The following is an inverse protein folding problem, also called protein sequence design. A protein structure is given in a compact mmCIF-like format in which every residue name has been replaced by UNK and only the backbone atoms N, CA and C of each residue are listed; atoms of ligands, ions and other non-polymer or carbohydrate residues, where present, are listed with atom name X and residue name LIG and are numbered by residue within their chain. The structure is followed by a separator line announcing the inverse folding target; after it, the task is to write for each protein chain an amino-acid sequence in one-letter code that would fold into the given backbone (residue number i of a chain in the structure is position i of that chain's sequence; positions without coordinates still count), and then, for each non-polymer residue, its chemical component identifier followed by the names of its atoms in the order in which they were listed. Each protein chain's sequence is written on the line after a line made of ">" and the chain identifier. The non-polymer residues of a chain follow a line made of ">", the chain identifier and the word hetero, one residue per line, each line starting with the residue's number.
data_IF_312855071328
#
_entry.id   IF_312855071328
#
_cell.length_a   1.000
_cell.length_b   1.000
_cell.length_c   1.000
_cell.angle_alpha   90.00
_cell.angle_beta   90.00
_cell.angle_gamma   90.00
#
_symmetry.space_group_name_H-M   'P 1'
#
loop_
_entity.id
_entity.type
_entity.pdbx_description
1 polymer ?
#
# COMPACT_ATOMS: atom_id res chain seq x y z
N UNK A 1 -39.78 31.60 -63.04
CA UNK A 1 -40.26 32.51 -62.60
C UNK A 1 -40.43 32.09 -60.80
N UNK A 2 -40.08 32.72 -60.06
CA UNK A 2 -40.81 32.91 -58.57
C UNK A 2 -41.94 33.78 -58.82
N UNK A 3 -43.13 33.85 -57.40
CA UNK A 3 -42.79 34.25 -56.67
C UNK A 3 -43.79 33.67 -54.94
N UNK A 4 -42.87 34.13 -53.71
CA UNK A 4 -43.45 34.25 -52.41
C UNK A 4 -44.94 33.96 -51.85
N UNK A 5 -44.53 33.44 -51.01
CA UNK A 5 -45.16 33.26 -49.44
C UNK A 5 -46.46 32.78 -49.13
N UNK A 6 -47.14 32.44 -48.15
CA UNK A 6 -47.37 32.97 -46.47
C UNK A 6 -47.44 31.78 -45.53
N UNK A 7 -46.93 32.72 -44.85
CA UNK A 7 -47.65 32.26 -43.03
C UNK A 7 -47.60 31.03 -42.35
N UNK A 8 -46.40 30.93 -41.22
CA UNK A 8 -46.98 30.61 -40.15
C UNK A 8 -47.42 29.40 -39.47
N UNK A 9 -47.11 28.17 -38.55
CA UNK A 9 -47.69 27.92 -37.89
C UNK A 9 -46.72 27.54 -36.75
N UNK A 10 -46.46 27.61 -35.55
CA UNK A 10 -46.29 27.88 -34.44
C UNK A 10 -47.67 27.14 -33.59
N UNK A 11 -47.35 25.59 -33.02
CA UNK A 11 -47.76 25.61 -31.39
C UNK A 11 -48.01 23.87 -31.38
N UNK A 12 -47.33 23.33 -30.69
CA UNK A 12 -48.04 22.31 -29.58
C UNK A 12 -48.28 20.83 -29.79
N UNK A 13 -46.88 19.74 -29.60
CA UNK A 13 -47.90 18.91 -29.19
C UNK A 13 -47.02 18.37 -28.36
N UNK A 14 -47.39 18.76 -26.79
CA UNK A 14 -47.23 18.22 -25.78
C UNK A 14 -47.98 17.00 -25.13
N UNK A 15 -47.91 16.12 -24.92
CA UNK A 15 -48.42 14.75 -24.00
C UNK A 15 -48.06 13.41 -24.78
N UNK A 16 -47.63 13.00 -23.56
CA UNK A 16 -47.99 11.16 -23.30
C UNK A 16 -47.84 10.38 -24.26
N UNK A 17 -45.88 9.77 -23.37
CA UNK A 17 -45.78 8.37 -23.87
C UNK A 17 -45.01 7.76 -22.32
N UNK A 18 -45.60 7.67 -21.88
CA UNK A 18 -45.18 7.54 -19.95
C UNK A 18 -45.51 6.17 -19.90
N UNK A 19 -43.90 5.23 -19.64
CA UNK A 19 -44.04 4.30 -18.42
C UNK A 19 -44.21 2.80 -19.26
N UNK A 20 -42.59 2.10 -19.73
CA UNK A 20 -42.32 0.66 -19.11
C UNK A 20 -40.83 1.06 -19.48
N UNK A 21 -40.02 1.49 -18.69
CA UNK A 21 -38.78 0.75 -18.12
C UNK A 21 -38.52 0.80 -16.64
N UNK A 22 -39.53 0.54 -16.00
CA UNK A 22 -39.37 -0.49 -14.65
C UNK A 22 -38.33 -1.61 -14.55
N UNK A 23 -37.15 -0.90 -14.82
CA UNK A 23 -36.04 -1.98 -14.49
C UNK A 23 -34.38 -1.39 -14.36
N UNK A 24 -34.60 -0.31 -13.30
CA UNK A 24 -33.55 0.11 -12.71
C UNK A 24 -33.10 -1.24 -11.63
N UNK A 25 -32.50 -2.09 -12.78
CA UNK A 25 -30.99 -2.14 -12.52
C UNK A 25 -30.28 -1.68 -12.16
N UNK A 26 -30.10 -1.63 -10.69
CA UNK A 26 -28.96 -0.42 -10.84
C UNK A 26 -27.54 -1.18 -11.06
N UNK A 27 -27.67 -0.87 -12.14
CA UNK A 27 -26.12 -1.09 -12.79
C UNK A 27 -25.12 0.19 -12.38
N UNK A 28 -24.69 0.05 -10.57
CA UNK A 28 -23.82 0.30 -9.98
C UNK A 28 -22.49 0.01 -11.44
N UNK A 29 -22.08 1.24 -11.64
CA UNK A 29 -21.20 0.77 -12.21
C UNK A 29 -19.94 0.59 -10.78
N UNK A 30 -19.56 -0.63 -10.87
CA UNK A 30 -18.61 -1.12 -10.35
C UNK A 30 -17.43 -0.15 -10.22
N UNK A 31 -17.64 -0.43 -8.87
CA UNK A 31 -16.68 0.86 -7.52
C UNK A 31 -15.09 0.32 -8.07
N UNK A 32 -14.73 -0.05 -9.05
CA UNK A 32 -13.45 -0.97 -9.31
C UNK A 32 -11.77 -0.72 -8.53
N UNK A 33 -11.97 -2.19 -8.28
CA UNK A 33 -11.16 -2.51 -7.70
C UNK A 33 -10.32 -3.06 -6.56
N UNK A 34 -10.37 -1.16 -5.63
CA UNK A 34 -9.43 -1.49 -4.20
C UNK A 34 -10.82 -2.35 -3.11
N UNK A 35 -12.05 -1.89 -3.24
CA UNK A 35 -13.29 -2.24 -2.28
C UNK A 35 -13.46 -3.88 -2.95
N UNK A 36 -13.83 -3.53 -4.21
CA UNK A 36 -14.67 -4.99 -4.42
C UNK A 36 -13.69 -6.12 -4.84
N UNK A 37 -12.41 -6.36 -4.44
CA UNK A 37 -11.84 -8.03 -4.21
C UNK A 37 -11.43 -8.56 -3.38
N UNK A 38 -12.27 -9.45 -2.73
CA UNK A 38 -12.01 -10.63 -2.08
C UNK A 38 -12.33 -11.61 -3.10
N UNK A 39 -10.87 -12.06 -3.71
CA UNK A 39 -11.12 -13.27 -5.26
C UNK A 39 -11.56 -14.19 -4.05
N UNK A 40 -12.64 -15.10 -5.07
CA UNK A 40 -13.53 -16.29 -4.05
C UNK A 40 -12.27 -17.68 -3.78
N UNK A 41 -11.41 -17.36 -3.23
CA UNK A 41 -10.53 -18.38 -3.10
C UNK A 41 -10.99 -19.67 -2.82
N UNK A 42 -10.80 -21.23 -3.32
CA UNK A 42 -11.33 -22.38 -3.67
C UNK A 42 -10.40 -22.42 -1.96
N UNK A 43 -11.29 -23.54 -0.98
CA UNK A 43 -10.34 -24.76 -0.39
C UNK A 43 -9.23 -25.18 -0.64
N UNK A 44 -9.17 -25.72 -1.75
CA UNK A 44 -7.67 -26.09 -2.22
C UNK A 44 -6.91 -25.06 -2.52
N UNK A 45 -7.14 -23.82 -2.87
CA UNK A 45 -6.42 -22.18 -2.94
C UNK A 45 -6.10 -21.64 -1.22
N UNK A 46 -6.74 -21.97 -1.12
CA UNK A 46 -6.73 -22.00 0.74
C UNK A 46 -5.70 -22.04 1.36
N UNK A 47 -5.57 -23.73 1.51
CA UNK A 47 -4.49 -24.47 2.41
C UNK A 47 -3.52 -24.86 1.61
N UNK A 48 -3.13 -24.23 0.25
CA UNK A 48 -1.76 -23.84 -0.43
C UNK A 48 -1.79 -22.55 0.46
N UNK A 49 -2.18 -21.68 0.26
CA UNK A 49 -1.73 -20.35 0.88
C UNK A 49 -1.58 -20.22 2.81
N UNK A 50 -2.14 -21.37 3.78
CA UNK A 50 -2.07 -21.94 4.35
C UNK A 50 -0.48 -22.43 4.57
N UNK A 51 -0.59 -23.59 4.20
CA UNK A 51 0.98 -24.39 3.98
C UNK A 51 2.16 -22.75 3.43
N UNK A 52 1.42 -22.21 2.69
CA UNK A 52 3.05 -21.49 2.42
C UNK A 52 3.29 -20.30 3.55
N UNK A 53 2.04 -20.26 4.33
CA UNK A 53 1.78 -19.40 5.44
C UNK A 53 2.77 -19.22 6.42
N UNK A 54 2.62 -20.96 6.53
CA UNK A 54 3.63 -21.78 7.56
C UNK A 54 4.76 -21.64 7.14
N UNK A 55 5.24 -21.78 5.96
CA UNK A 55 6.67 -21.60 5.91
C UNK A 55 7.74 -20.42 6.25
N UNK A 56 6.28 -19.45 5.34
CA UNK A 56 7.16 -17.86 5.47
C UNK A 56 7.48 -17.93 7.60
N UNK A 57 6.04 -18.42 8.14
CA UNK A 57 5.78 -18.19 9.43
C UNK A 57 6.99 -18.71 10.15
N UNK A 58 7.87 -19.94 9.84
CA UNK A 58 8.64 -20.86 10.25
C UNK A 58 10.04 -19.97 10.32
N UNK A 59 10.24 -19.52 8.42
CA UNK A 59 11.51 -18.27 8.67
C UNK A 59 11.37 -17.58 9.59
N UNK A 60 10.46 -16.11 9.79
CA UNK A 60 10.66 -15.13 11.01
C UNK A 60 10.61 -15.61 12.48
N UNK A 61 10.35 -16.77 12.60
CA UNK A 61 10.53 -17.12 13.88
C UNK A 61 12.07 -17.84 13.92
N UNK A 62 12.65 -18.22 13.23
CA UNK A 62 14.20 -19.02 13.12
C UNK A 62 14.81 -17.75 12.61
N UNK A 63 14.65 -16.49 12.04
CA UNK A 63 15.34 -15.52 11.98
C UNK A 63 16.01 -15.18 13.31
N UNK A 64 15.31 -14.97 14.41
CA UNK A 64 15.55 -14.37 15.88
C UNK A 64 15.26 -12.69 16.30
N UNK A 65 14.59 -12.18 14.45
CA UNK A 65 14.82 -11.04 14.90
C UNK A 65 13.27 -10.61 15.59
N UNK A 66 13.09 -9.20 16.32
CA UNK A 66 11.94 -8.40 16.99
C UNK A 66 11.11 -7.86 15.72
N UNK A 67 11.40 -7.62 14.46
CA UNK A 67 11.04 -7.67 13.49
C UNK A 67 11.51 -7.42 12.04
N UNK A 68 10.37 -7.54 10.69
CA UNK A 68 10.78 -7.31 9.51
C UNK A 68 9.67 -6.78 8.49
N UNK A 69 10.32 -5.81 7.43
CA UNK A 69 9.51 -5.09 6.42
C UNK A 69 9.12 -6.49 5.29
N UNK A 70 7.66 -6.88 5.77
CA UNK A 70 7.05 -7.58 4.73
C UNK A 70 6.22 -6.99 3.55
N UNK A 71 6.68 -7.51 1.99
CA UNK A 71 5.38 -6.92 0.92
C UNK A 71 4.49 -8.06 -0.01
N UNK A 72 3.76 -7.64 -0.32
CA UNK A 72 3.15 -8.53 -1.03
C UNK A 72 2.63 -8.20 -2.45
N UNK A 73 2.64 -9.20 -3.83
CA UNK A 73 1.73 -8.92 -4.76
C UNK A 73 0.40 -8.76 -4.36
N UNK A 74 -0.30 -7.62 -4.50
CA UNK A 74 -1.76 -7.48 -3.79
C UNK A 74 -2.35 -6.78 -4.84
N UNK A 75 -1.89 -6.25 -5.83
CA UNK A 75 -2.68 -5.55 -6.76
C UNK A 75 -1.72 -6.01 -8.03
N UNK A 76 -2.36 -6.25 -9.37
CA UNK A 76 -1.88 -6.47 -10.31
C UNK A 76 -1.31 -4.80 -11.18
N UNK A 77 -0.28 -4.63 -10.98
CA UNK A 77 0.69 -3.12 -11.49
C UNK A 77 1.95 -4.15 -12.11
N UNK A 78 1.83 -5.14 -13.08
CA UNK A 78 2.35 -5.70 -14.17
C UNK A 78 2.94 -5.01 -15.41
N UNK A 79 1.53 -4.25 -15.58
CA UNK A 79 1.79 -3.25 -16.73
C UNK A 79 2.75 -1.98 -16.33
N UNK A 80 2.98 -1.46 -15.09
CA UNK A 80 4.38 -0.59 -14.91
C UNK A 80 5.32 -1.50 -14.16
N UNK A 81 5.88 -2.37 -14.43
CA UNK A 81 6.96 -3.29 -13.90
C UNK A 81 6.87 -3.38 -12.35
N UNK A 82 5.86 -3.34 -11.60
CA UNK A 82 5.30 -3.46 -10.31
C UNK A 82 5.33 -5.07 -10.06
N UNK A 83 6.28 -5.35 -8.92
CA UNK A 83 5.57 -6.75 -8.53
C UNK A 83 5.04 -6.76 -6.94
N UNK A 84 5.88 -6.08 -6.27
CA UNK A 84 4.88 -5.59 -4.95
C UNK A 84 3.98 -4.41 -4.93
N UNK A 85 3.15 -4.40 -4.90
CA UNK A 85 2.15 -3.34 -4.21
C UNK A 85 1.76 -2.83 -2.71
N UNK A 86 1.89 -4.00 -1.69
CA UNK A 86 1.38 -3.47 -0.43
C UNK A 86 2.91 -4.13 0.25
N UNK A 87 2.76 -3.44 1.31
CA UNK A 87 3.71 -3.74 2.55
C UNK A 87 3.09 -3.59 3.68
N UNK A 88 3.83 -3.71 5.16
CA UNK A 88 3.78 -3.99 6.57
C UNK A 88 5.19 -4.18 7.43
N UNK A 89 4.55 -3.75 8.32
CA UNK A 89 5.88 -4.52 9.60
C UNK A 89 5.24 -5.97 10.44
N UNK A 90 6.23 -6.84 10.32
CA UNK A 90 6.11 -7.90 10.71
C UNK A 90 6.43 -7.95 12.38
N UNK A 91 5.61 -8.57 13.06
CA UNK A 91 6.10 -8.31 14.44
C UNK A 91 6.35 -9.50 15.49
N UNK A 92 7.06 -9.77 15.50
CA UNK A 92 7.31 -10.62 16.58
C UNK A 92 6.37 -11.21 17.64
N UNK A 93 6.55 -10.00 18.62
CA UNK A 93 5.51 -9.58 19.94
C UNK A 93 4.41 -8.81 19.70
N UNK A 94 3.62 -9.21 18.29
CA UNK A 94 1.88 -8.52 17.91
C UNK A 94 1.30 -9.07 19.02
N UNK A 95 -0.03 -8.04 19.51
CA UNK A 95 -1.00 -8.37 20.02
C UNK A 95 -2.05 -9.50 19.66
N UNK A 96 -2.25 -9.48 18.09
CA UNK A 96 -2.88 -10.21 17.48
C UNK A 96 -2.37 -11.98 17.66
N UNK A 97 -1.55 -11.92 17.26
CA UNK A 97 -0.77 -12.93 17.14
C UNK A 97 0.98 -13.27 17.08
N UNK A 98 1.57 -14.05 17.58
CA UNK A 98 3.44 -13.86 16.67
C UNK A 98 3.62 -13.52 15.13
N UNK A 99 4.20 -12.73 15.06
CA UNK A 99 4.64 -11.97 13.72
C UNK A 99 3.27 -11.63 13.08
N UNK A 100 2.44 -11.09 12.95
CA UNK A 100 1.46 -10.28 12.64
C UNK A 100 1.90 -9.21 11.95
N UNK A 101 1.70 -8.84 10.80
CA UNK A 101 1.58 -7.72 9.94
C UNK A 101 0.96 -6.09 10.54
N UNK A 102 1.43 -5.19 10.96
CA UNK A 102 0.87 -4.92 11.05
C UNK A 102 1.02 -3.65 9.70
N UNK A 103 0.02 -3.11 9.08
CA UNK A 103 -0.37 -2.73 7.90
C UNK A 103 -1.38 -1.13 8.24
N UNK A 104 -0.86 -0.31 7.07
CA UNK A 104 -2.45 0.65 6.68
C UNK A 104 -3.18 0.07 5.67
N UNK A 105 -4.60 -0.38 5.90
CA UNK A 105 -5.57 -0.72 5.12
C UNK A 105 -6.62 0.47 5.03
N UNK A 106 -7.24 0.65 3.70
CA UNK A 106 -7.80 1.35 3.57
C UNK A 106 -9.38 0.58 3.86
N UNK A 107 -10.22 0.88 5.36
CA UNK A 107 -11.28 0.27 5.46
C UNK A 107 -12.25 0.86 4.68
N UNK A 108 -12.82 -0.19 3.77
CA UNK A 108 -14.06 0.36 2.41
C UNK A 108 -15.47 0.90 3.08
N UNK A 109 -16.18 0.07 4.17
CA UNK A 109 -17.37 0.04 5.22
C UNK A 109 -16.98 1.48 5.86
N UNK A 110 -16.54 1.65 6.52
CA UNK A 110 -15.84 3.00 6.92
C UNK A 110 -15.22 4.35 6.57
N UNK A 111 -15.16 3.97 5.03
CA UNK A 111 -14.77 4.66 3.90
C UNK A 111 -13.16 5.76 4.59
N UNK A 112 -12.23 5.03 5.29
CA UNK A 112 -11.15 5.51 5.65
C UNK A 112 -10.17 4.68 5.73
N UNK A 113 -8.60 5.10 6.38
CA UNK A 113 -7.80 4.85 6.30
C UNK A 113 -7.38 4.06 7.70
N UNK A 114 -7.20 2.64 7.68
CA UNK A 114 -6.72 2.48 9.25
C UNK A 114 -5.50 1.36 9.25
N UNK A 115 -5.50 1.68 10.74
CA UNK A 115 -3.96 0.29 10.97
C UNK A 115 -4.26 -0.51 11.84
N UNK A 116 -4.11 -2.27 11.03
CA UNK A 116 -4.47 -3.34 11.42
C UNK A 116 -3.37 -4.40 11.44
N UNK A 117 -3.79 -5.32 12.78
CA UNK A 117 -2.50 -6.43 12.49
C UNK A 117 -3.43 -7.66 11.84
N UNK A 118 -3.00 -7.98 10.56
CA UNK A 118 -2.68 -9.47 10.45
C UNK A 118 -2.01 -10.41 10.53
N UNK A 119 -2.56 -11.70 11.27
CA UNK A 119 -1.31 -12.39 10.62
C UNK A 119 -1.47 -13.41 9.83
N UNK A 120 -0.06 -13.64 9.30
CA UNK A 120 0.09 -14.06 7.89
C UNK A 120 -0.02 -14.52 6.81
N UNK A 121 -1.56 -15.78 7.70
CA UNK A 121 -2.21 -15.84 6.42
C UNK A 121 -2.98 -15.40 6.06
N UNK A 122 -4.17 -14.46 6.81
CA UNK A 122 -4.94 -13.25 6.02
C UNK A 122 -3.79 -12.49 5.33
N UNK A 123 -2.60 -11.79 5.85
CA UNK A 123 -1.82 -11.26 4.59
C UNK A 123 -1.49 -11.74 3.42
N UNK A 124 -1.60 -12.95 2.68
CA UNK A 124 -1.24 -14.04 2.04
C UNK A 124 -2.80 -14.06 0.97
N UNK A 125 -3.72 -13.86 1.88
CA UNK A 125 -5.10 -13.95 1.28
C UNK A 125 -5.79 -12.90 0.38
N UNK A 126 -5.17 -11.38 0.62
CA UNK A 126 -4.92 -10.22 -0.10
C UNK A 126 -4.19 -9.82 -1.14
N UNK A 127 -3.94 -11.35 -1.84
CA UNK A 127 -3.02 -11.49 -2.94
C UNK A 127 -3.74 -11.07 -4.23
N UNK A 128 -3.18 -11.29 -5.54
CA UNK A 128 -4.30 -10.44 -6.50
C UNK A 128 -4.39 -11.66 -7.59
N UNK A 129 -3.25 -12.65 -7.54
CA UNK A 129 -3.18 -14.04 -7.71
C UNK A 129 -3.71 -15.05 -6.74
N UNK A 130 -4.33 -15.89 -6.84
CA UNK A 130 -4.22 -17.45 -5.23
C UNK A 130 -3.26 -18.37 -6.22
N UNK A 131 -2.92 -18.65 -7.46
CA UNK A 131 -2.33 -19.68 -8.24
C UNK A 131 -0.69 -19.08 -8.18
N UNK A 132 -0.65 -17.72 -8.03
CA UNK A 132 0.78 -17.61 -8.02
C UNK A 132 0.78 -16.49 -7.25
N UNK A 133 1.79 -16.49 -6.36
CA UNK A 133 2.01 -15.06 -5.27
C UNK A 133 3.78 -14.90 -4.95
N UNK A 134 3.58 -13.50 -4.88
CA UNK A 134 5.33 -13.65 -3.97
C UNK A 134 5.18 -12.64 -3.31
N UNK A 135 5.90 -12.77 -2.29
CA UNK A 135 6.41 -12.09 -0.80
C UNK A 135 7.63 -11.53 -0.57
N UNK A 136 8.07 -10.96 -0.24
CA UNK A 136 9.48 -10.16 0.13
C UNK A 136 9.73 -10.14 1.63
N UNK A 137 10.65 -10.38 2.27
CA UNK A 137 10.95 -10.37 3.70
C UNK A 137 12.29 -9.47 3.60
N UNK A 138 12.18 -8.63 4.67
CA UNK A 138 13.49 -8.09 4.87
C UNK A 138 13.85 -7.66 6.28
N UNK A 139 14.62 -8.33 6.48
CA UNK A 139 15.39 -8.67 7.91
C UNK A 139 16.00 -7.76 8.51
N UNK A 140 15.99 -6.74 9.26
CA UNK A 140 16.62 -6.01 9.90
C UNK A 140 18.11 -6.02 10.99
N UNK A 141 19.01 -5.52 10.83
CA UNK A 141 20.03 -5.64 12.12
C UNK A 141 19.19 -5.29 13.69
N UNK A 142 19.89 -6.21 14.69
CA UNK A 142 18.89 -5.92 16.05
C UNK A 142 18.73 -4.51 16.63
N UNK A 143 19.37 -3.63 16.31
CA UNK A 143 19.42 -2.24 16.63
C UNK A 143 18.22 -1.75 15.89
N UNK A 144 18.09 -1.42 14.49
CA UNK A 144 16.96 -1.38 13.52
C UNK A 144 15.75 -2.17 13.47
N UNK A 145 15.98 -3.75 14.09
CA UNK A 145 14.33 -4.23 14.10
C UNK A 145 13.75 -3.56 15.74
N UNK A 146 14.80 -3.46 16.41
CA UNK A 146 14.43 -3.13 17.83
C UNK A 146 13.70 -1.61 17.53
N UNK A 147 14.31 -0.41 17.08
CA UNK A 147 13.68 0.83 17.35
C UNK A 147 12.31 0.54 16.16
N UNK A 148 12.19 -0.29 15.21
CA UNK A 148 10.79 -0.30 14.40
C UNK A 148 10.36 -1.10 15.24
N UNK A 149 10.27 -2.27 15.92
CA UNK A 149 9.29 -2.74 16.80
C UNK A 149 8.99 -1.55 17.70
N UNK A 150 10.14 -0.95 18.68
CA UNK A 150 9.40 0.13 19.34
C UNK A 150 7.65 0.87 19.00
N UNK A 151 8.34 1.60 18.04
CA UNK A 151 7.82 2.71 17.89
C UNK A 151 6.79 1.85 16.84
N UNK A 152 6.12 0.88 15.93
CA UNK A 152 5.29 0.05 15.83
C UNK A 152 4.54 -0.80 16.50
N UNK A 153 4.50 -0.72 17.65
CA UNK A 153 4.19 -1.15 19.07
C UNK A 153 3.42 -0.85 19.51
N UNK A 154 4.07 0.75 19.67
CA UNK A 154 3.37 2.08 20.94
C UNK A 154 2.36 2.46 19.59
N UNK A 155 1.04 2.37 19.72
CA UNK A 155 -0.17 2.40 19.14
C UNK A 155 0.04 3.81 18.54
N UNK A 156 0.36 4.68 19.91
CA UNK A 156 0.31 6.22 19.73
C UNK A 156 1.24 6.65 18.71
N UNK A 157 2.96 5.70 18.59
CA UNK A 157 3.40 6.18 17.56
C UNK A 157 3.01 5.40 16.46
N UNK A 158 2.37 4.43 15.89
CA UNK A 158 2.43 4.19 15.25
C UNK A 158 0.95 4.71 14.46
N UNK A 159 0.16 5.45 15.38
CA UNK A 159 -1.39 6.52 14.70
C UNK A 159 -0.74 7.87 14.21
N UNK A 160 0.36 8.41 15.46
CA UNK A 160 0.48 9.41 15.00
C UNK A 160 1.27 9.96 13.36
N UNK A 161 1.40 8.22 12.59
CA UNK A 161 2.15 8.76 11.23
C UNK A 161 0.80 8.57 10.29
N UNK A 162 -0.82 7.92 11.05
CA UNK A 162 -1.63 8.09 10.21
C UNK A 162 -2.15 9.16 9.81
N UNK A 163 -2.70 8.91 8.31
CA UNK A 163 -2.97 10.20 7.38
C UNK A 163 -4.86 10.26 7.60
N UNK A 164 -5.29 11.25 7.70
CA UNK A 164 -6.68 11.58 7.64
C UNK A 164 -7.81 10.67 6.27
N UNK A 165 -6.87 10.86 4.92
CA UNK A 165 -7.18 10.68 3.80
C UNK A 165 -6.39 9.65 2.74
N UNK A 166 -6.95 8.80 2.43
CA UNK A 166 -6.45 7.42 1.54
C UNK A 166 -6.85 8.19 0.20
N UNK A 167 -5.10 7.80 -0.25
CA UNK A 167 -5.29 7.71 -1.88
C UNK A 167 -4.11 6.61 -2.19
N UNK A 168 -4.07 5.79 -3.37
CA UNK A 168 -3.15 5.04 -3.59
C UNK A 168 -2.11 5.35 -4.46
N UNK A 169 -2.42 6.71 -4.91
CA UNK A 169 -1.00 7.43 -5.76
C UNK A 169 -0.59 7.95 -4.96
N UNK A 170 -0.67 8.40 -3.70
CA UNK A 170 -0.49 9.70 -2.78
C UNK A 170 0.99 10.11 -2.66
N UNK A 171 1.30 11.75 -3.15
CA UNK A 171 2.69 12.07 -3.60
C UNK A 171 3.42 12.03 -2.00
N UNK A 172 3.79 11.00 -2.08
CA UNK A 172 5.14 10.70 -0.87
C UNK A 172 5.30 12.23 0.52
N UNK A 173 5.81 13.12 -0.56
CA UNK A 173 6.07 14.16 0.10
C UNK A 173 4.84 15.49 0.41
N UNK A 174 3.84 15.23 -0.01
CA UNK A 174 2.71 16.10 0.70
C UNK A 174 2.05 15.13 1.73
N UNK A 175 1.59 15.41 2.41
CA UNK A 175 0.07 15.42 4.04
C UNK A 175 -1.26 15.43 3.21
N UNK A 176 -1.35 15.68 2.53
CA UNK A 176 -2.91 16.04 1.54
C UNK A 176 -3.39 14.44 1.78
N UNK A 177 -2.55 13.61 1.31
CA UNK A 177 -3.22 11.94 1.39
C UNK A 177 -2.04 11.09 1.83
N UNK A 178 -2.11 9.87 1.68
CA UNK A 178 -1.66 8.91 2.75
C UNK A 178 -1.80 7.55 1.43
N UNK A 179 -0.60 7.07 0.92
CA UNK A 179 -0.74 5.27 0.63
C UNK A 179 -0.43 4.27 1.61
N UNK A 180 -0.27 3.43 1.20
CA UNK A 180 -0.62 2.16 2.31
C UNK A 180 1.19 2.08 2.45
N UNK A 181 1.40 1.72 1.51
CA UNK A 181 3.61 1.70 1.95
C UNK A 181 4.06 3.57 2.62
N UNK A 182 3.56 4.89 2.44
CA UNK A 182 3.41 5.36 2.70
C UNK A 182 3.41 5.64 4.00
N UNK A 183 2.68 4.75 4.85
CA UNK A 183 2.92 4.79 6.55
C UNK A 183 3.81 4.12 6.78
N UNK A 184 4.53 3.14 6.33
CA UNK A 184 5.47 2.45 6.56
C UNK A 184 6.28 3.49 6.31
N UNK A 185 6.93 3.37 5.55
CA UNK A 185 8.14 4.36 5.08
C UNK A 185 8.13 5.81 6.15
N UNK A 186 6.68 6.56 6.82
CA UNK A 186 6.88 7.18 7.52
C UNK A 186 7.02 6.67 8.96
N UNK A 187 6.67 5.46 9.04
CA UNK A 187 6.99 4.72 10.45
C UNK A 187 8.04 4.73 10.28
N UNK A 188 9.08 3.91 9.83
CA UNK A 188 10.30 3.76 9.57
C UNK A 188 11.16 4.92 9.63
N UNK A 189 10.88 6.65 9.15
CA UNK A 189 11.28 7.52 9.50
C UNK A 189 11.00 8.01 11.13
N UNK A 190 10.00 7.64 11.70
CA UNK A 190 9.76 7.77 13.00
C UNK A 190 10.79 7.04 13.86
N UNK A 191 11.16 6.02 13.54
CA UNK A 191 12.02 4.94 13.94
C UNK A 191 13.30 5.19 14.10
N UNK A 192 13.54 5.39 13.08
CA UNK A 192 14.98 5.87 12.52
C UNK A 192 15.49 7.71 13.05
N UNK A 193 14.06 8.13 12.46
CA UNK A 193 14.86 9.74 12.84
C UNK A 193 15.16 10.16 13.77
N UNK A 194 15.57 11.23 13.88
CA UNK A 194 15.90 11.92 15.65
C UNK A 194 14.95 12.02 16.79
N UNK A 195 14.92 11.30 17.55
CA UNK A 195 14.47 11.49 18.64
C UNK A 195 13.20 12.70 18.79
N UNK A 196 11.98 13.01 18.54
CA UNK A 196 11.47 14.38 18.94
C UNK A 196 11.87 14.38 19.89
N UNK A 197 12.64 15.53 19.96
CA UNK A 197 12.97 16.52 21.56
C UNK A 197 11.25 16.60 22.48
N UNK A 198 11.08 15.75 23.11
CA UNK A 198 9.88 15.86 24.19
C UNK A 198 9.89 17.06 24.62
N UNK A 199 9.22 17.66 23.98
CA UNK A 199 8.01 19.07 24.73
C UNK A 199 6.87 18.54 24.46
N UNK A 200 6.80 17.93 25.44
CA UNK A 200 5.71 16.39 26.17
C UNK A 200 6.22 16.35 27.47
N UNK A 201 7.65 16.55 28.28
CA UNK A 201 8.00 16.64 29.53
C UNK A 201 7.41 18.10 30.09
N UNK A 202 5.88 17.75 29.75
CA UNK A 202 5.08 18.88 30.90
C UNK A 202 5.20 18.67 32.20
N UNK A 203 6.20 19.79 32.91
CA UNK A 203 5.44 20.03 34.13
C UNK A 203 4.16 20.25 34.08
N UNK A 204 3.30 18.83 34.97
CA UNK A 204 1.96 19.64 35.41
C UNK A 204 1.30 20.64 35.66
N UNK A 205 2.21 22.13 35.79
CA UNK A 205 1.52 22.90 35.94
C UNK A 205 1.66 24.23 35.02
N UNK A 206 2.43 23.78 34.00
CA UNK A 206 2.87 24.97 32.85
C UNK A 206 1.18 25.94 32.19
N UNK A 207 0.86 26.86 32.26
CA UNK A 207 0.15 27.43 31.84
C UNK A 207 -0.20 27.39 30.27
N UNK A 208 -1.15 27.41 29.56
CA UNK A 208 -1.73 26.65 28.22
C UNK A 208 -1.26 27.53 27.40
N UNK A 209 -0.40 28.58 27.46
CA UNK A 209 -0.29 30.06 26.41
C UNK A 209 1.12 29.97 25.86
N UNK A 210 2.02 28.58 26.06
CA UNK A 210 2.73 28.83 25.15
C UNK A 210 3.02 27.13 24.32
N UNK A 211 1.83 26.63 24.16
CA UNK A 211 1.92 25.67 23.16
C UNK A 211 2.02 25.84 21.40
N UNK A 212 3.07 25.87 20.91
CA UNK A 212 3.39 25.65 19.59
C UNK A 212 2.28 25.26 19.01
N UNK A 213 1.85 25.58 17.74
CA UNK A 213 1.22 24.62 16.88
C UNK A 213 1.44 23.08 16.83
N UNK A 214 0.64 22.26 16.95
CA UNK A 214 0.58 20.78 16.96
C UNK A 214 2.08 20.48 15.84
N UNK A 215 2.81 19.51 16.50
CA UNK A 215 3.98 19.40 15.47
C UNK A 215 3.26 18.51 14.57
N UNK A 216 2.74 18.37 13.00
CA UNK A 216 2.90 17.07 12.26
C UNK A 216 3.55 16.35 12.11
N UNK A 217 3.44 15.29 12.69
CA UNK A 217 4.26 14.21 12.98
C UNK A 217 4.99 13.71 11.38
N UNK A 218 4.01 14.00 10.66
CA UNK A 218 3.81 13.05 8.86
C UNK A 218 4.89 14.14 8.29
N UNK A 219 4.80 15.42 8.76
CA UNK A 219 5.23 16.47 7.71
C UNK A 219 7.23 16.14 8.66
N UNK A 220 7.37 16.20 9.44
CA UNK A 220 8.61 15.68 10.30
C UNK A 220 9.15 14.34 9.50
N UNK A 221 8.40 13.30 9.13
CA UNK A 221 8.23 11.98 8.74
C UNK A 221 9.32 12.59 7.29
N UNK A 222 7.89 12.96 6.60
CA UNK A 222 8.33 13.18 5.12
C UNK A 222 9.84 14.18 5.16
N UNK A 223 10.11 15.28 6.02
CA UNK A 223 10.99 16.16 5.81
C UNK A 223 12.92 15.30 6.18
N UNK A 224 12.54 14.11 7.07
CA UNK A 224 13.69 13.52 7.53
C UNK A 224 13.97 12.69 5.93
N UNK A 225 12.80 12.08 5.64
CA UNK A 225 12.77 11.52 4.24
C UNK A 225 13.68 11.94 2.84
N UNK A 226 13.16 13.17 2.90
CA UNK A 226 13.74 13.98 1.90
C UNK A 226 15.49 14.43 2.12
N UNK A 227 15.57 14.67 3.44
CA UNK A 227 16.81 14.78 4.05
C UNK A 227 17.86 13.78 4.21
N UNK A 228 17.42 12.12 3.99
CA UNK A 228 17.84 11.23 4.08
C UNK A 228 18.02 10.84 2.14
N UNK A 229 17.78 11.34 1.51
CA UNK A 229 17.19 11.44 -0.38
C UNK A 229 16.80 10.04 -0.77
N UNK A 230 15.34 9.73 0.21
CA UNK A 230 14.47 8.52 0.04
C UNK A 230 14.25 9.11 -1.52
N UNK A 231 14.20 8.01 -2.34
CA UNK A 231 13.89 8.05 -3.50
C UNK A 231 12.61 7.19 -4.24
N UNK A 232 10.98 7.70 -4.26
CA UNK A 232 9.90 7.07 -4.30
C UNK A 232 10.11 6.84 -5.55
N UNK A 233 9.45 5.47 -5.91
CA UNK A 233 8.94 4.65 -7.18
C UNK A 233 8.41 6.04 -8.00
N UNK A 234 9.19 5.88 -9.39
CA UNK A 234 8.77 7.08 -10.64
C UNK A 234 7.75 5.96 -11.42
N UNK A 235 6.54 6.52 -11.65
CA UNK A 235 5.41 5.73 -12.02
C UNK A 235 5.14 6.58 -13.89
N UNK A 236 5.70 5.83 -14.37
CA UNK A 236 5.31 6.52 -15.98
C UNK A 236 4.14 5.65 -16.31
N UNK A 237 2.98 6.69 -16.22
CA UNK A 237 1.47 6.34 -16.70
C UNK A 237 1.49 6.37 -18.30
N UNK A 238 2.59 6.58 -19.26
CA UNK A 238 2.72 6.30 -20.73
C UNK A 238 1.81 6.93 -21.25
N UNK A 239 0.24 7.39 -21.13
CA UNK A 239 -0.45 8.49 -21.89
C UNK A 239 -1.79 8.72 -21.20
N UNK A 240 -1.72 10.25 -21.68
CA UNK A 240 -2.31 11.13 -20.96
C UNK A 240 -3.37 10.82 -20.52
N UNK A 241 -4.33 9.64 -21.98
CA UNK A 241 -5.68 9.31 -21.32
C UNK A 241 -6.45 8.70 -20.29
N UNK A 242 -5.13 7.76 -19.66
CA UNK A 242 -5.08 7.61 -18.57
C UNK A 242 -5.06 8.12 -17.29
N UNK A 243 -4.24 8.94 -17.30
CA UNK A 243 -4.28 10.28 -16.07
C UNK A 243 -5.51 10.63 -15.91
N UNK A 244 -6.64 11.55 -17.00
CA UNK A 244 -7.67 12.05 -17.58
C UNK A 244 -9.20 11.07 -16.49
N UNK A 245 -8.79 9.61 -17.38
CA UNK A 245 -9.01 8.30 -16.47
C UNK A 245 -9.22 8.07 -15.09
N UNK A 246 -8.10 7.97 -14.67
CA UNK A 246 -7.54 8.04 -12.87
C UNK A 246 -8.34 8.92 -11.97
N UNK A 247 -8.46 10.49 -12.80
CA UNK A 247 -9.41 11.54 -11.92
C UNK A 247 -10.81 10.88 -12.10
N UNK A 248 -11.80 10.05 -12.13
CA UNK A 248 -12.42 9.37 -12.21
C UNK A 248 -12.36 7.95 -10.90
N UNK A 249 -11.41 8.03 -10.53
CA UNK A 249 -11.05 6.76 -9.27
C UNK A 249 -10.91 7.36 -8.04
N UNK A 250 -12.11 7.36 -7.25
CA UNK A 250 -12.19 7.33 -6.02
C UNK A 250 -10.46 7.93 -5.08
N UNK A 251 -10.20 6.80 -5.14
CA UNK A 251 -9.07 6.46 -4.47
C UNK A 251 -7.25 7.65 -5.30
N UNK A 252 -7.42 7.67 -7.00
CA UNK A 252 -6.30 8.36 -7.45
C UNK A 252 -6.40 9.52 -7.26
N UNK A 253 -5.30 10.36 -7.28
CA UNK A 253 -5.65 12.25 -6.65
C UNK A 253 -4.21 12.81 -7.68
N UNK A 254 -4.15 13.58 -8.15
CA UNK A 254 -2.75 14.15 -8.87
C UNK A 254 -2.82 15.57 -8.35
N UNK A 255 -3.36 16.03 -7.35
CA UNK A 255 -3.54 17.21 -7.05
C UNK A 255 -2.68 17.47 -5.37
N UNK A 256 -2.08 16.54 -5.17
CA UNK A 256 -0.61 16.80 -4.45
C UNK A 256 0.27 16.58 -5.00
N UNK A 257 0.64 16.17 -6.45
CA UNK A 257 1.86 15.88 -6.78
C UNK A 257 2.01 17.26 -7.41
N UNK A 258 3.44 16.82 -7.82
CA UNK A 258 4.04 18.38 -8.52
C UNK A 258 3.47 18.58 -9.80
N UNK A 259 2.82 19.16 -10.00
CA UNK A 259 2.67 19.64 -11.18
C UNK A 259 3.77 19.23 -12.73
N UNK A 260 4.67 19.57 -12.80
CA UNK A 260 5.67 19.20 -13.78
C UNK A 260 5.41 17.60 -13.85
N UNK A 261 5.57 16.83 -12.34
CA UNK A 261 5.65 15.38 -12.95
C UNK A 261 4.51 15.29 -13.68
N UNK A 262 2.97 15.25 -12.84
CA UNK A 262 1.77 15.29 -13.60
C UNK A 262 1.66 15.75 -15.76
N UNK A 263 1.74 16.62 -15.33
CA UNK A 263 1.97 17.32 -16.87
C UNK A 263 2.96 16.69 -17.89
N UNK A 264 4.10 15.99 -17.03
CA UNK A 264 4.55 15.14 -17.71
C UNK A 264 4.41 13.53 -17.73
N UNK A 265 3.66 13.09 -17.23
CA UNK A 265 2.41 11.71 -16.73
C UNK A 265 3.55 10.89 -16.19
N UNK A 266 3.62 11.44 -15.04
CA UNK A 266 4.73 10.90 -14.38
C UNK A 266 4.26 10.71 -12.84
N UNK A 267 3.88 9.81 -11.63
CA UNK A 267 3.46 9.82 -10.65
C UNK A 267 4.44 9.23 -9.57
N UNK A 268 4.91 9.68 -8.48
CA UNK A 268 6.26 9.38 -7.53
C UNK A 268 5.22 8.74 -6.64
N UNK A 269 5.40 7.69 -6.17
CA UNK A 269 4.45 6.58 -4.89
C UNK A 269 5.40 5.94 -4.39
N UNK A 270 5.25 5.88 -3.07
CA UNK A 270 6.17 5.31 -1.92
C UNK A 270 5.25 3.80 -2.40
N UNK A 271 6.50 2.84 -2.78
CA UNK A 271 5.82 1.37 -3.12
C UNK A 271 6.93 0.34 -2.15
N UNK A 272 7.00 -0.77 -2.21
CA UNK A 272 7.44 -1.73 -1.42
C UNK A 272 8.98 -1.48 -1.81
N UNK A 273 9.00 -1.72 -3.16
CA UNK A 273 10.65 -1.87 -3.83
C UNK A 273 11.35 -0.33 -3.82
N UNK A 274 10.90 0.69 -3.57
CA UNK A 274 11.92 1.80 -3.15
C UNK A 274 11.92 1.80 -1.50
N UNK A 275 11.24 1.00 -0.64
CA UNK A 275 11.01 1.17 0.71
C UNK A 275 12.41 0.31 0.97
N UNK A 276 12.71 -1.03 0.13
CA UNK A 276 13.40 -2.03 0.65
C UNK A 276 14.87 -1.31 0.37
N UNK A 277 14.79 -0.47 -1.13
CA UNK A 277 16.14 -0.02 -1.72
C UNK A 277 16.09 0.89 -0.85
N UNK A 278 16.00 1.50 0.03
CA UNK A 278 16.06 3.03 1.04
C UNK A 278 16.69 2.30 2.10
N UNK A 279 16.04 0.89 2.40
CA UNK A 279 16.64 0.02 3.63
C UNK A 279 17.77 -0.30 3.20
N UNK A 280 18.15 -1.16 2.07
CA UNK A 280 19.50 -1.38 1.41
C UNK A 280 20.56 -0.65 1.73
N UNK A 281 20.15 0.90 1.15
CA UNK A 281 21.06 1.40 1.03
C UNK A 281 21.44 2.12 2.35
N UNK A 282 20.76 2.34 3.44
CA UNK A 282 20.99 2.93 4.73
C UNK A 282 21.16 2.01 5.77
N UNK A 283 21.06 0.70 5.79
CA UNK A 283 21.03 -1.07 6.41
C UNK A 283 21.92 -2.20 5.51
N UNK A 284 22.70 -1.79 5.22
CA UNK A 284 23.65 -2.77 4.50
C UNK A 284 23.52 -3.71 4.51
N UNK A 285 23.67 -4.14 6.49
CA UNK A 285 23.58 -5.30 6.83
C UNK A 285 22.12 -6.01 6.72
N UNK A 286 20.79 -5.07 6.58
CA UNK A 286 19.79 -5.86 6.15
C UNK A 286 19.76 -7.38 4.66
N UNK A 287 19.05 -8.07 4.90
CA UNK A 287 19.45 -9.29 4.27
C UNK A 287 17.28 -8.94 3.96
N UNK A 288 17.47 -9.91 2.51
CA UNK A 288 16.32 -10.19 1.80
C UNK A 288 16.35 -11.54 1.75
N UNK A 289 14.70 -11.81 2.13
CA UNK A 289 14.10 -13.36 1.54
C UNK A 289 13.46 -12.90 0.73
N UNK A 290 13.39 -13.58 -0.32
CA UNK A 290 11.85 -13.92 -1.05
C UNK A 290 10.96 -14.97 -1.53
N UNK A 291 10.29 -15.13 -1.54
CA UNK A 291 9.34 -16.67 -1.66
C UNK A 291 8.57 -16.15 -2.55
N UNK A 292 7.96 -17.26 -3.30
CA UNK A 292 7.12 -17.27 -4.45
C UNK A 292 6.11 -18.90 -4.27
N UNK A 293 5.07 -18.37 -4.38
CA UNK A 293 4.41 -20.14 -4.40
C UNK A 293 3.90 -20.30 -5.88
N UNK A 294 3.52 -21.60 -6.73
CA UNK A 294 3.13 -21.92 -7.46
C UNK A 294 1.56 -23.02 -7.11
N UNK A 295 1.15 -23.85 -8.05
CA UNK A 295 0.30 -25.20 -7.78
C UNK A 295 1.32 -25.65 -6.94
N UNK A 296 2.30 -26.32 -7.25
CA UNK A 296 3.34 -27.56 -6.99
C UNK A 296 4.57 -27.18 -6.12
N UNK A 297 4.54 -26.27 -6.26
CA UNK A 297 6.00 -25.81 -4.89
C UNK A 297 6.11 -24.49 -4.46
N UNK A 298 7.07 -23.73 -3.72
CA UNK A 298 7.46 -22.72 -2.60
C UNK A 298 8.79 -22.86 -3.34
N UNK A 299 9.09 -21.65 -3.71
CA UNK A 299 10.68 -21.17 -4.28
C UNK A 299 11.03 -20.10 -2.61
N UNK A 300 11.92 -20.31 -2.23
CA UNK A 300 12.53 -19.61 -1.20
C UNK A 300 14.33 -18.75 -1.98
N UNK A 301 14.19 -17.82 -2.26
CA UNK A 301 15.74 -16.92 -2.90
C UNK A 301 15.77 -16.10 -1.82
N UNK A 302 17.24 -16.52 -1.49
CA UNK A 302 17.88 -15.50 -0.53
C UNK A 302 18.56 -14.35 -0.99
N UNK A 303 19.01 -13.03 -0.76
CA UNK A 303 19.39 -12.22 -1.67
C UNK A 303 18.86 -11.10 -1.85
N UNK A 304 19.02 -9.83 -2.62
CA UNK A 304 18.53 -8.75 -3.24
C UNK A 304 18.28 -8.82 -4.33
N UNK A 305 18.94 -10.03 -5.25
CA UNK A 305 18.53 -10.06 -6.07
C UNK A 305 16.40 -10.68 -6.43
N UNK A 306 16.14 -10.20 -7.63
CA UNK A 306 14.53 -10.60 -7.60
C UNK A 306 14.54 -11.81 -8.20
N UNK A 307 13.93 -12.23 -7.34
CA UNK A 307 13.09 -14.21 -8.05
C UNK A 307 12.86 -13.82 -9.57
N UNK A 308 13.21 -15.23 -10.19
CA UNK A 308 12.59 -15.44 -11.68
C UNK A 308 10.86 -15.28 -11.80
N UNK A 309 10.30 -14.83 -12.66
CA UNK A 309 9.22 -14.20 -13.02
C UNK A 309 8.30 -16.32 -12.91
N UNK A 310 6.94 -16.48 -12.31
CA UNK A 310 6.57 -17.77 -12.65
C UNK A 310 7.18 -18.73 -11.46
N UNK A 311 7.99 -18.10 -10.58
CA UNK A 311 8.50 -19.08 -9.46
C UNK A 311 9.46 -20.13 -9.92
N UNK A 312 9.90 -20.01 -10.76
CA UNK A 312 10.90 -20.92 -11.17
C UNK A 312 12.10 -20.51 -10.74
N UNK A 313 12.70 -21.27 -10.40
CA UNK A 313 13.62 -22.02 -8.91
C UNK A 313 15.50 -21.53 -9.81
N UNK A 314 16.16 -20.93 -9.05
CA UNK A 314 17.76 -20.53 -9.88
C UNK A 314 18.38 -20.68 -8.78
N UNK A 315 19.87 -21.05 -9.17
CA UNK A 315 21.06 -21.34 -8.29
C UNK A 315 21.07 -21.95 -7.34
N UNK A 316 20.90 -21.04 -5.82
CA UNK A 316 20.78 -21.81 -4.85
C UNK A 316 19.78 -21.66 -4.03
N UNK A 317 18.67 -21.40 -4.54
CA UNK A 317 17.29 -21.31 -4.52
C UNK A 317 16.82 -22.49 -3.67
N UNK A 318 15.93 -22.48 -2.17
CA UNK A 318 15.38 -23.68 -2.13
C UNK A 318 13.94 -23.93 -2.60
N UNK A 319 14.11 -25.15 -2.57
CA UNK A 319 11.88 -25.76 -3.05
C UNK A 319 11.55 -26.40 -2.55
N UNK A 320 10.36 -26.34 -2.12
CA UNK A 320 9.46 -26.82 -1.33
C UNK A 320 8.55 -27.35 -1.92
N UNK A 321 8.36 -28.79 -2.63
CA UNK A 321 6.93 -29.27 -2.58
C UNK A 321 6.01 -29.19 -1.79
N UNK A 322 4.18 -29.11 -2.89
CA UNK A 322 3.16 -28.89 -2.27
C UNK A 322 2.32 -29.88 -2.55
N UNK A 323 2.91 -30.74 -2.44
CA UNK A 323 1.77 -32.46 -2.25
C UNK A 323 0.76 -32.40 -1.54
#
# INVERSE_FOLDING_TARGET
>A
MAPRAILKRLATWVGLAGLTLAGSGTAHAEWLNLCDRQAKVSASQQDKLFRFGAIIKAELAQSGHKAALMARSGLDLQRFGIRYSHAGVSLQASDNTPWSVRQLYYACDERQPRVYDQGISGFLLGTDNPNVGYISVVFLPEDKADELARAALDKRQALSVLGATYSANAYPFSTRYQNCNQWLIELLAMAWGPAQTRSDAGEPDAPLATLGAPVDVRSQAQSWLKAQAYEPTDIDVGHRWLMWAGAFIPFVHTDDHPQADVDALHLRVSMPAAIEAFVHQRVPQATRVEFCHTEDHVVIHRGWSDLSDGCVPSGEDEVIRLD
#
